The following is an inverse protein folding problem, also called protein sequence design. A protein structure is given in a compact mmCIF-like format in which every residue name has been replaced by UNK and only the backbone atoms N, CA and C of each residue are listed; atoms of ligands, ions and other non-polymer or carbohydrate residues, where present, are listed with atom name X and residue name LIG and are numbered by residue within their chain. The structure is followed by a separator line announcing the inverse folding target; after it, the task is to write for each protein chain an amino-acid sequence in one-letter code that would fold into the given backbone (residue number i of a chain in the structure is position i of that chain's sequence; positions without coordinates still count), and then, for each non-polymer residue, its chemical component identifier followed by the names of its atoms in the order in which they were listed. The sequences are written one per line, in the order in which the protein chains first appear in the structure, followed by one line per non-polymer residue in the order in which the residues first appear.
data_IF_411257399010
#
_entry.id   IF_411257399010
#
_cell.length_a   1.000
_cell.length_b   1.000
_cell.length_c   1.000
_cell.angle_alpha   90.00
_cell.angle_beta   90.00
_cell.angle_gamma   90.00
#
_symmetry.space_group_name_H-M   'P 1'
#
loop_
_entity.id
_entity.type
_entity.pdbx_description
1 polymer ?
#
# COMPACT_ATOMS: atom_id res chain seq x y z
N UNK A 1 50.42 -22.84 27.25
CA UNK A 1 49.01 -23.20 27.71
C UNK A 1 48.35 -22.12 28.57
N UNK A 2 48.80 -21.30 29.16
CA UNK A 2 48.16 -19.80 29.96
C UNK A 2 47.77 -18.56 28.87
N UNK A 3 49.31 -18.41 27.97
CA UNK A 3 48.65 -17.10 27.68
C UNK A 3 47.60 -17.16 26.42
N UNK A 4 47.56 -18.83 25.70
CA UNK A 4 46.38 -19.12 24.59
C UNK A 4 44.96 -19.40 25.41
N UNK A 5 44.81 -19.40 26.73
CA UNK A 5 43.58 -19.61 27.44
C UNK A 5 43.16 -17.90 28.17
N UNK A 6 43.92 -17.32 28.07
CA UNK A 6 43.89 -15.45 28.43
C UNK A 6 43.70 -14.79 26.86
N UNK A 7 43.91 -15.16 25.84
CA UNK A 7 43.75 -14.78 24.45
C UNK A 7 42.32 -15.03 24.72
N UNK A 8 41.54 -16.57 24.45
CA UNK A 8 40.44 -17.12 24.16
C UNK A 8 39.71 -16.34 25.21
N UNK A 9 39.84 -16.25 26.39
CA UNK A 9 38.85 -15.70 27.41
C UNK A 9 38.81 -13.81 26.85
N UNK A 10 40.06 -13.71 26.35
CA UNK A 10 39.83 -11.80 25.81
C UNK A 10 39.05 -11.99 24.42
N UNK A 11 39.24 -12.33 23.78
CA UNK A 11 38.43 -12.63 22.29
C UNK A 11 36.69 -13.10 22.84
N UNK A 12 36.20 -13.81 23.63
CA UNK A 12 35.44 -14.09 23.96
C UNK A 12 34.68 -12.69 24.95
N UNK A 13 35.23 -12.43 25.84
CA UNK A 13 34.80 -11.28 26.24
C UNK A 13 34.46 -9.95 25.49
N UNK A 14 35.66 -9.44 24.43
CA UNK A 14 35.51 -8.19 23.52
C UNK A 14 34.39 -8.92 22.11
N UNK A 15 34.48 -10.30 21.90
CA UNK A 15 33.42 -10.74 21.13
C UNK A 15 32.24 -10.72 21.57
N UNK A 16 32.17 -10.88 22.86
CA UNK A 16 30.84 -10.65 23.37
C UNK A 16 30.16 -8.85 23.83
N UNK A 17 31.01 -8.62 23.95
CA UNK A 17 30.57 -7.19 24.79
C UNK A 17 30.64 -6.47 22.50
N UNK A 18 31.42 -6.77 21.60
CA UNK A 18 31.25 -6.09 20.09
C UNK A 18 29.88 -6.83 19.65
N UNK A 19 29.43 -7.77 20.12
CA UNK A 19 27.87 -8.28 19.78
C UNK A 19 26.62 -7.39 20.28
N UNK A 20 26.96 -7.17 21.37
CA UNK A 20 26.16 -6.47 22.29
C UNK A 20 26.39 -5.18 21.93
N UNK A 21 26.93 -4.23 21.60
CA UNK A 21 26.98 -2.84 21.31
C UNK A 21 26.52 -2.81 19.76
N UNK A 22 27.00 -3.76 19.03
CA UNK A 22 25.98 -4.04 17.45
C UNK A 22 24.64 -4.13 17.36
N UNK A 23 23.67 -5.14 18.81
CA UNK A 23 22.57 -4.82 18.77
C UNK A 23 22.18 -3.96 19.13
N UNK A 24 22.72 -3.17 20.17
CA UNK A 24 22.20 -1.60 20.88
C UNK A 24 22.22 -0.62 19.61
N UNK A 25 23.32 -0.70 18.99
CA UNK A 25 23.28 0.34 18.08
C UNK A 25 22.33 0.64 16.90
N UNK A 26 21.85 -1.35 16.65
CA UNK A 26 20.88 -1.17 15.20
C UNK A 26 19.67 -0.96 15.55
N UNK A 27 19.05 -1.46 16.84
CA UNK A 27 17.78 -0.93 17.45
C UNK A 27 17.44 0.21 17.97
N UNK A 28 18.72 0.84 18.05
CA UNK A 28 18.46 2.89 18.51
C UNK A 28 18.17 3.25 17.05
N UNK A 29 19.15 3.02 15.63
CA UNK A 29 18.64 3.39 14.50
C UNK A 29 17.59 3.15 14.11
N UNK A 30 16.78 1.84 13.85
CA UNK A 30 15.62 1.41 13.99
C UNK A 30 14.47 2.55 14.63
N UNK A 31 14.92 2.87 15.58
CA UNK A 31 13.92 3.77 16.20
C UNK A 31 13.79 5.90 15.39
N UNK A 32 15.04 5.74 15.55
CA UNK A 32 15.44 7.09 14.98
C UNK A 32 14.59 7.12 13.75
N UNK A 33 14.93 5.79 12.62
CA UNK A 33 14.49 6.23 11.41
C UNK A 33 12.64 6.07 11.29
N UNK A 34 12.39 5.34 12.16
CA UNK A 34 11.11 5.26 12.80
C UNK A 34 10.11 6.79 12.74
N UNK A 35 10.80 7.62 13.56
CA UNK A 35 10.71 8.53 14.43
C UNK A 35 10.66 9.44 13.18
N UNK A 36 11.89 9.39 11.92
CA UNK A 36 12.18 10.16 10.74
C UNK A 36 11.00 9.66 10.17
N UNK A 37 10.32 9.09 9.75
CA UNK A 37 9.20 8.43 8.78
C UNK A 37 8.25 9.16 9.03
N UNK A 38 7.96 8.80 10.31
CA UNK A 38 6.59 9.50 11.02
C UNK A 38 6.44 10.74 11.10
N UNK A 39 7.44 11.48 11.42
CA UNK A 39 7.24 12.94 11.24
C UNK A 39 7.39 13.69 9.81
N UNK A 40 8.18 13.00 8.98
CA UNK A 40 8.20 14.06 7.70
C UNK A 40 6.75 13.09 7.09
N UNK A 41 5.91 12.13 6.93
CA UNK A 41 5.02 11.94 6.56
C UNK A 41 3.19 11.84 7.06
N UNK A 42 3.81 12.97 8.54
CA UNK A 42 2.26 13.05 9.45
C UNK A 42 1.67 11.91 9.58
N UNK A 43 2.41 10.96 9.95
CA UNK A 43 1.77 10.03 10.64
C UNK A 43 1.70 9.60 12.31
N UNK A 44 0.27 9.41 12.53
CA UNK A 44 -0.28 9.21 13.37
C UNK A 44 -0.08 8.43 14.38
N UNK A 45 0.58 7.40 13.89
CA UNK A 45 1.52 5.92 14.33
C UNK A 45 2.49 5.43 14.11
N UNK A 46 3.48 5.13 15.16
CA UNK A 46 4.85 4.72 14.80
C UNK A 46 5.41 3.92 13.59
N UNK A 47 5.93 3.83 12.46
CA UNK A 47 6.64 3.29 11.65
C UNK A 47 7.05 2.03 12.16
N UNK A 48 7.14 0.55 11.61
CA UNK A 48 8.01 -0.22 12.25
C UNK A 48 9.08 -0.38 11.68
N UNK A 49 10.32 -0.03 12.04
CA UNK A 49 11.16 -0.60 11.06
C UNK A 49 12.40 -1.57 11.40
N UNK A 50 13.10 -2.14 10.59
CA UNK A 50 13.77 -3.53 11.09
C UNK A 50 15.16 -3.38 9.86
N UNK A 51 15.98 -2.92 10.34
CA UNK A 51 17.34 -3.11 9.36
C UNK A 51 18.02 -4.59 9.79
N UNK A 52 18.06 -5.43 8.74
CA UNK A 52 18.74 -6.46 8.96
C UNK A 52 20.26 -6.27 8.57
N UNK A 53 20.50 -8.10 8.63
CA UNK A 53 22.13 -8.36 8.38
C UNK A 53 22.85 -7.83 9.72
N UNK A 54 23.87 -8.87 9.97
CA UNK A 54 24.70 -8.72 11.16
C UNK A 54 26.22 -9.16 10.38
N UNK A 55 27.44 -8.28 11.29
CA UNK A 55 27.07 -7.07 12.29
C UNK A 55 26.78 -5.78 11.54
N UNK A 56 25.58 -4.73 11.98
CA UNK A 56 25.28 -3.98 11.59
C UNK A 56 26.46 -2.64 11.89
N UNK A 57 26.94 -2.21 12.54
CA UNK A 57 28.28 -1.72 12.40
C UNK A 57 28.92 -1.82 11.46
N UNK A 58 29.34 -3.10 10.54
CA UNK A 58 30.40 -3.55 9.70
C UNK A 58 29.47 -2.65 8.37
N UNK A 59 28.31 -3.30 8.10
CA UNK A 59 27.39 -2.53 7.08
C UNK A 59 27.33 -1.57 6.94
N UNK A 60 27.43 -0.20 8.28
CA UNK A 60 27.06 1.12 8.79
C UNK A 60 28.74 2.09 8.13
N UNK A 61 29.62 1.12 8.81
CA UNK A 61 31.12 1.25 7.85
C UNK A 61 31.19 1.57 6.21
N UNK A 62 30.85 0.47 5.81
CA UNK A 62 30.06 0.40 4.33
C UNK A 62 29.81 0.77 3.78
N UNK A 63 28.99 2.15 4.26
CA UNK A 63 27.90 2.88 3.82
C UNK A 63 26.84 2.35 3.08
N UNK A 64 26.55 0.76 3.56
CA UNK A 64 25.30 -0.07 2.48
C UNK A 64 24.62 -0.60 3.38
N UNK A 65 23.56 -0.78 3.37
CA UNK A 65 22.70 -1.92 4.27
C UNK A 65 22.32 -3.06 3.46
N UNK A 66 22.17 -3.94 4.10
CA UNK A 66 21.62 -5.48 3.42
C UNK A 66 20.39 -5.48 2.34
N UNK A 67 19.54 -5.24 3.61
CA UNK A 67 17.82 -5.31 3.64
C UNK A 67 17.40 -4.38 5.14
N UNK A 68 16.33 -3.54 4.74
CA UNK A 68 15.29 -2.47 5.43
C UNK A 68 14.03 -2.88 5.53
N UNK A 69 13.41 -3.45 5.89
CA UNK A 69 11.72 -3.51 6.40
C UNK A 69 11.43 -2.12 6.58
N UNK A 70 10.04 -2.27 6.51
CA UNK A 70 9.23 -0.86 7.10
C UNK A 70 7.94 -1.46 6.84
N UNK A 71 7.22 -1.08 7.67
CA UNK A 71 5.46 -1.39 8.23
C UNK A 71 4.81 -0.08 8.93
N UNK A 72 4.42 0.17 8.02
CA UNK A 72 3.25 1.45 8.03
C UNK A 72 1.88 1.43 8.34
N UNK A 73 1.21 2.11 9.60
CA UNK A 73 -0.01 1.70 9.44
C UNK A 73 -1.15 3.09 9.41
N UNK A 74 -2.14 2.61 8.37
CA UNK A 74 -3.42 3.80 8.55
C UNK A 74 -2.91 4.92 7.70
N UNK A 75 -2.13 5.24 6.49
CA UNK A 75 -1.70 5.92 6.04
C UNK A 75 -2.68 6.44 5.07
N UNK A 76 -2.52 8.12 4.51
CA UNK A 76 -3.28 8.85 3.74
C UNK A 76 -2.82 9.18 2.38
N UNK A 77 -2.78 8.62 1.14
CA UNK A 77 -2.56 8.53 0.22
C UNK A 77 -3.66 8.79 -1.01
N UNK A 78 -2.82 9.56 -2.19
CA UNK A 78 -3.71 10.33 -3.25
C UNK A 78 -3.78 9.51 -4.37
N UNK A 79 -5.21 9.45 -4.70
CA UNK A 79 -5.32 8.51 -6.03
C UNK A 79 -6.91 9.59 -6.86
N UNK A 80 -6.57 10.06 -7.90
CA UNK A 80 -7.01 10.56 -9.17
C UNK A 80 -7.17 11.75 -8.53
N UNK A 81 -6.50 12.51 -7.54
CA UNK A 81 -6.92 14.15 -6.86
C UNK A 81 -7.51 13.88 -5.79
N UNK A 82 -7.88 12.47 -5.23
CA UNK A 82 -8.92 12.29 -4.02
C UNK A 82 -7.89 11.57 -2.94
N UNK A 83 -8.09 11.61 -1.73
CA UNK A 83 -7.64 11.34 -0.39
C UNK A 83 -7.87 10.10 -0.12
N UNK A 84 -7.56 8.67 -0.35
CA UNK A 84 -7.93 7.65 0.21
C UNK A 84 -6.81 7.16 1.16
N UNK A 85 -7.55 6.33 2.31
CA UNK A 85 -7.09 5.90 3.69
C UNK A 85 -6.22 4.94 3.38
N UNK A 86 -5.37 4.32 3.23
CA UNK A 86 -4.50 2.73 3.35
C UNK A 86 -4.16 2.00 4.38
N UNK A 87 -4.71 0.93 4.37
CA UNK A 87 -4.74 0.58 5.92
C UNK A 87 -3.48 0.08 6.21
N UNK A 88 -2.48 -0.72 5.85
CA UNK A 88 -1.54 -1.28 5.59
C UNK A 88 -0.11 -0.87 4.00
N UNK A 89 0.97 -0.45 4.76
CA UNK A 89 2.01 -0.04 3.55
C UNK A 89 3.01 -0.82 4.05
N UNK A 90 3.63 -1.72 3.46
CA UNK A 90 5.32 -2.87 3.98
C UNK A 90 6.04 -2.34 2.98
N UNK A 91 7.42 -2.07 2.99
CA UNK A 91 8.42 -2.19 2.18
C UNK A 91 9.69 -2.80 2.42
N UNK A 92 9.93 -3.57 1.63
CA UNK A 92 11.32 -4.42 1.60
C UNK A 92 12.41 -4.04 0.58
N UNK A 93 13.39 -3.22 1.44
CA UNK A 93 14.32 -2.66 0.65
C UNK A 93 15.54 -3.15 0.54
N UNK A 94 16.28 -3.55 -0.22
CA UNK A 94 17.58 -4.18 -0.50
C UNK A 94 18.50 -3.39 -0.99
N UNK A 95 19.99 -3.84 -0.78
CA UNK A 95 21.04 -3.14 -1.15
C UNK A 95 21.33 -1.58 -0.95
N UNK A 96 20.58 -1.03 0.25
CA UNK A 96 20.71 0.17 0.46
C UNK A 96 21.74 1.12 0.56
N UNK A 97 22.53 1.78 -0.32
CA UNK A 97 23.23 2.53 -0.01
C UNK A 97 23.15 3.83 0.33
N UNK A 98 23.58 4.11 1.41
CA UNK A 98 23.59 5.44 2.28
C UNK A 98 24.78 6.23 1.02
N UNK A 99 24.28 7.62 1.03
CA UNK A 99 24.96 8.81 0.95
C UNK A 99 26.01 9.44 1.58
N UNK A 100 27.05 9.86 1.17
CA UNK A 100 28.30 10.21 2.16
C UNK A 100 28.03 11.26 3.30
N UNK A 101 26.98 11.83 3.04
CA UNK A 101 26.52 12.95 3.84
C UNK A 101 25.65 12.30 4.97
N UNK A 102 24.88 10.72 4.50
CA UNK A 102 23.77 10.18 5.82
C UNK A 102 22.49 11.04 5.60
N UNK A 103 22.03 11.93 4.47
CA UNK A 103 21.02 12.63 4.37
C UNK A 103 20.04 11.96 3.47
N UNK A 104 20.51 11.12 2.50
CA UNK A 104 19.76 10.12 2.06
C UNK A 104 20.23 8.77 1.22
N UNK A 105 19.14 8.24 0.65
CA UNK A 105 19.83 6.23 0.31
C UNK A 105 19.28 6.07 -0.75
N UNK A 106 20.03 5.28 -1.35
CA UNK A 106 19.56 4.47 -2.28
C UNK A 106 19.46 2.77 -2.68
N UNK A 107 17.60 2.72 -2.78
CA UNK A 107 17.89 1.12 -2.83
C UNK A 107 17.98 0.64 -3.83
N UNK A 108 18.77 -0.48 -3.79
CA UNK A 108 19.14 -0.84 -5.18
C UNK A 108 18.03 -2.16 -5.86
N UNK A 109 17.21 -2.45 -4.78
CA UNK A 109 15.91 -3.33 -5.02
C UNK A 109 15.03 -2.73 -4.23
N UNK A 110 13.48 -2.21 -4.65
CA UNK A 110 12.59 -2.37 -3.74
C UNK A 110 11.15 -3.24 -3.90
N UNK A 111 10.82 -3.79 -2.87
CA UNK A 111 9.06 -4.47 -3.21
C UNK A 111 8.48 -4.01 -2.13
N UNK A 112 7.34 -3.70 -2.37
CA UNK A 112 6.71 -2.82 -2.17
C UNK A 112 4.77 -3.82 -1.91
N UNK A 113 4.02 -3.60 -1.06
CA UNK A 113 2.52 -3.94 -1.03
C UNK A 113 1.86 -2.82 0.34
N UNK A 114 0.91 -2.47 -0.47
CA UNK A 114 -0.57 -2.07 0.24
C UNK A 114 -1.74 -2.37 0.29
N UNK A 115 -2.10 -2.32 1.48
CA UNK A 115 -3.96 -3.41 1.76
C UNK A 115 -4.24 -1.82 2.11
N UNK A 116 -5.48 -1.51 1.49
CA UNK A 116 -6.38 -1.03 1.53
C UNK A 116 -7.85 -2.05 2.05
N UNK A 117 -8.40 -1.41 3.31
CA UNK A 117 -9.42 -2.00 3.74
C UNK A 117 -10.85 -1.88 2.59
N UNK A 118 -11.62 -2.91 2.85
CA UNK A 118 -13.52 -2.22 1.81
C UNK A 118 -13.85 -1.23 3.14
N UNK A 119 -13.44 -1.12 4.19
CA UNK A 119 -14.18 -0.06 5.00
C UNK A 119 -13.64 1.71 4.08
N UNK A 120 -12.13 1.35 4.23
CA UNK A 120 -11.86 2.65 3.93
C UNK A 120 -12.07 3.20 1.91
N UNK A 121 -12.02 1.62 1.67
CA UNK A 121 -12.53 1.72 0.14
C UNK A 121 -14.21 2.52 0.12
N UNK A 122 -14.91 2.24 1.03
CA UNK A 122 -15.96 2.91 1.31
C UNK A 122 -16.04 4.35 1.85
N UNK A 123 -15.07 4.88 2.29
CA UNK A 123 -14.86 5.96 2.75
C UNK A 123 -14.78 6.75 1.65
N UNK A 124 -13.99 6.82 0.53
CA UNK A 124 -13.44 7.26 -0.82
C UNK A 124 -14.65 6.61 -1.35
N UNK A 125 -15.51 5.96 -1.82
CA UNK A 125 -16.36 5.39 -2.75
C UNK A 125 -17.24 6.76 -3.12
N UNK A 126 -17.90 7.18 -4.20
CA UNK A 126 -18.70 8.32 -4.49
C UNK A 126 -20.58 7.81 -3.42
N UNK A 127 -20.99 8.87 -3.27
CA UNK A 127 -22.04 8.64 -2.32
C UNK A 127 -22.94 7.59 -2.48
N UNK A 128 -23.57 6.66 -1.57
CA UNK A 128 -24.06 5.59 -1.15
C UNK A 128 -23.27 4.30 -2.26
N UNK A 129 -22.26 4.36 -2.82
CA UNK A 129 -21.53 2.99 -3.02
C UNK A 129 -21.12 2.43 -1.87
N UNK A 130 -21.01 0.68 -1.75
CA UNK A 130 -19.90 0.39 -0.65
C UNK A 130 -19.17 -0.59 -1.52
N UNK A 131 -18.03 -0.90 -1.72
CA UNK A 131 -16.79 -1.72 -1.99
C UNK A 131 -16.63 -3.04 -1.03
N UNK A 132 -17.20 -4.25 -1.44
CA UNK A 132 -17.03 -4.88 -0.40
C UNK A 132 -16.52 -6.68 -1.53
N UNK A 133 -16.32 -7.77 0.13
CA UNK A 133 -15.47 -9.15 -1.08
C UNK A 133 -16.86 -9.61 -1.66
N UNK A 134 -16.66 -10.04 -2.83
CA UNK A 134 -17.35 -11.00 -3.58
C UNK A 134 -17.27 -12.56 -3.52
N UNK A 135 -17.14 -12.89 -2.80
CA UNK A 135 -16.89 -14.23 -2.80
C UNK A 135 -15.22 -15.11 -2.95
N UNK A 136 -14.81 -16.01 -2.39
CA UNK A 136 -13.27 -16.72 -3.02
C UNK A 136 -13.32 -17.14 -4.22
N UNK A 137 -14.62 -17.42 -5.03
CA UNK A 137 -14.96 -17.87 -6.60
C UNK A 137 -14.59 -16.65 -7.57
N UNK A 138 -15.08 -15.48 -7.08
CA UNK A 138 -15.00 -14.03 -7.59
C UNK A 138 -13.69 -12.89 -7.10
N UNK A 139 -13.25 -13.54 -6.22
CA UNK A 139 -12.28 -12.64 -5.39
C UNK A 139 -10.93 -13.63 -5.94
N UNK A 140 -10.97 -14.62 -6.54
CA UNK A 140 -9.73 -15.12 -7.44
C UNK A 140 -9.73 -14.64 -8.77
N UNK A 141 -10.61 -14.38 -9.00
CA UNK A 141 -10.61 -13.48 -10.64
C UNK A 141 -10.07 -12.37 -10.25
N UNK A 142 -9.57 -11.38 -9.40
CA UNK A 142 -9.83 -10.52 -9.45
C UNK A 142 -10.72 -9.22 -8.63
N UNK A 143 -12.06 -10.06 -8.48
CA UNK A 143 -13.08 -9.01 -8.68
C UNK A 143 -13.78 -8.52 -7.24
N UNK A 144 -14.42 -7.19 -7.09
CA UNK A 144 -14.68 -7.13 -5.89
C UNK A 144 -16.56 -6.76 -6.05
N UNK A 145 -17.67 -6.73 -5.12
CA UNK A 145 -18.90 -6.29 -4.91
C UNK A 145 -18.89 -5.47 -4.52
N UNK A 146 -19.64 -4.19 -5.66
CA UNK A 146 -20.22 -3.42 -5.30
C UNK A 146 -21.63 -3.14 -5.20
N UNK A 147 -22.19 -2.48 -3.78
CA UNK A 147 -23.26 -2.61 -3.62
C UNK A 147 -23.52 -1.24 -3.14
N UNK A 148 -24.86 -1.06 -2.98
CA UNK A 148 -26.03 -0.07 -2.57
C UNK A 148 -27.33 0.90 -3.47
N UNK A 149 -27.58 1.42 -2.53
CA UNK A 149 -29.27 2.16 -2.95
C UNK A 149 -28.59 2.61 -4.48
N UNK A 150 -29.56 2.09 -5.31
CA UNK A 150 -29.12 2.35 -6.56
C UNK A 150 -29.50 4.04 -7.10
N UNK A 151 -30.50 4.62 -6.54
CA UNK A 151 -30.77 6.32 -6.55
C UNK A 151 -29.29 6.77 -5.92
N UNK A 152 -28.90 6.31 -4.82
CA UNK A 152 -27.78 6.94 -4.14
C UNK A 152 -26.02 6.66 -5.15
N UNK A 153 -26.35 5.81 -5.75
CA UNK A 153 -25.10 5.13 -6.01
C UNK A 153 -25.30 6.09 -7.77
N UNK A 154 -26.35 5.99 -8.34
CA UNK A 154 -26.39 7.05 -9.59
C UNK A 154 -25.80 8.49 -9.06
N UNK A 155 -26.57 9.05 -8.28
CA UNK A 155 -25.80 10.50 -8.00
C UNK A 155 -24.88 10.74 -7.71
N UNK A 156 -24.29 10.11 -6.79
CA UNK A 156 -22.75 9.32 -6.95
C UNK A 156 -22.10 9.75 -7.74
N UNK A 157 -22.38 9.13 -8.88
CA UNK A 157 -21.76 8.92 -10.19
C UNK A 157 -21.67 10.22 -11.02
N UNK A 158 -22.80 11.19 -10.64
CA UNK A 158 -23.30 12.25 -11.22
C UNK A 158 -24.47 12.53 -12.57
N UNK A 159 -24.70 11.02 -12.36
CA UNK A 159 -26.33 10.81 -13.40
C UNK A 159 -27.11 11.82 -12.80
N UNK A 160 -27.41 12.84 -13.10
CA UNK A 160 -28.73 14.01 -12.59
C UNK A 160 -30.14 13.01 -13.18
N UNK A 161 -30.89 12.68 -12.22
CA UNK A 161 -32.38 12.55 -12.61
C UNK A 161 -33.24 13.44 -12.19
N UNK A 162 -34.11 13.03 -12.92
CA UNK A 162 -35.51 14.05 -12.28
C UNK A 162 -36.09 13.34 -11.33
N UNK A 163 -37.02 13.78 -10.32
CA UNK A 163 -37.48 13.25 -9.23
C UNK A 163 -38.46 11.93 -9.21
N UNK A 164 -39.46 12.35 -10.52
CA UNK A 164 -40.29 11.29 -10.66
C UNK A 164 -39.23 9.73 -11.29
N UNK A 165 -37.67 9.70 -11.76
CA UNK A 165 -37.32 8.88 -11.71
C UNK A 165 -36.69 8.35 -10.32
N UNK A 166 -36.03 9.65 -9.57
CA UNK A 166 -35.70 8.90 -8.42
C UNK A 166 -36.67 8.22 -7.25
N UNK A 167 -38.45 8.32 -7.77
CA UNK A 167 -39.21 8.31 -6.84
C UNK A 167 -39.51 6.82 -7.23
N UNK A 168 -38.80 6.42 -8.69
CA UNK A 168 -38.81 4.90 -9.06
C UNK A 168 -38.03 4.13 -8.75
N UNK A 169 -36.71 4.31 -8.30
CA UNK A 169 -35.67 3.82 -7.72
C UNK A 169 -35.32 3.55 -6.54
N UNK A 170 -36.13 4.48 -5.82
CA UNK A 170 -36.17 4.32 -4.14
C UNK A 170 -36.45 3.06 -3.65
N UNK A 171 -35.19 2.91 -2.65
CA UNK A 171 -35.23 1.40 -1.80
C UNK A 171 -35.15 -0.01 -2.82
N UNK A 172 -34.58 0.45 -4.15
CA UNK A 172 -33.70 -0.54 -4.76
C UNK A 172 -32.44 -0.74 -4.27
N UNK A 173 -32.07 -1.61 -4.44
CA UNK A 173 -30.67 -2.33 -3.81
C UNK A 173 -30.16 -2.59 -5.73
N UNK A 174 -28.71 -1.84 -5.74
CA UNK A 174 -28.18 -2.23 -7.09
C UNK A 174 -27.35 -3.09 -6.31
N UNK A 175 -26.39 -4.35 -7.18
CA UNK A 175 -25.50 -5.11 -6.48
C UNK A 175 -24.40 -5.67 -8.16
N UNK A 176 -23.46 -5.21 -8.70
CA UNK A 176 -22.37 -5.27 -9.59
C UNK A 176 -21.23 -5.66 -9.18
N UNK A 177 -20.38 -6.84 -10.07
CA UNK A 177 -19.53 -7.41 -9.36
C UNK A 177 -18.48 -6.48 -10.27
N UNK A 178 -17.02 -5.68 -10.14
CA UNK A 178 -16.08 -5.37 -10.78
C UNK A 178 -14.38 -5.89 -10.49
N UNK A 179 -14.08 -6.05 -11.75
CA UNK A 179 -12.99 -6.74 -11.78
C UNK A 179 -12.13 -5.90 -11.69
N UNK A 180 -11.05 -5.49 -10.68
CA UNK A 180 -10.13 -5.44 -10.37
C UNK A 180 -8.60 -5.50 -11.36
N UNK A 181 -8.00 -4.59 -12.11
CA UNK A 181 -7.01 -4.88 -13.07
C UNK A 181 -5.97 -3.49 -13.01
N UNK A 182 -4.39 -4.14 -13.30
CA UNK A 182 -3.57 -3.27 -13.35
C UNK A 182 -3.69 -2.74 -14.78
N UNK A 183 -3.41 -1.54 -15.23
CA UNK A 183 -2.84 -0.83 -16.53
C UNK A 183 -1.15 -0.09 -16.36
N UNK A 184 -0.51 -0.04 -17.12
CA UNK A 184 0.87 0.66 -17.65
C UNK A 184 1.31 1.11 -15.65
N UNK A 185 0.96 0.07 -14.86
CA UNK A 185 1.93 -0.06 -13.63
C UNK A 185 1.90 0.98 -12.83
N UNK A 186 0.85 1.88 -13.01
CA UNK A 186 0.78 2.90 -11.71
C UNK A 186 -1.25 3.34 -11.88
N UNK A 187 -1.83 2.56 -12.92
CA UNK A 187 -3.08 2.77 -12.71
C UNK A 187 -3.77 1.35 -12.53
N UNK A 188 -5.08 1.47 -11.70
CA UNK A 188 -6.09 0.84 -11.04
C UNK A 188 -7.08 0.89 -11.88
N UNK A 189 -7.74 -0.29 -12.80
CA UNK A 189 -8.53 -0.29 -13.84
C UNK A 189 -9.56 -1.11 -13.26
N UNK A 190 -10.98 -0.68 -13.13
CA UNK A 190 -12.20 -1.15 -12.87
C UNK A 190 -13.25 -1.32 -13.63
N UNK A 191 -13.61 -2.70 -13.86
CA UNK A 191 -14.46 -2.47 -14.91
C UNK A 191 -15.67 -4.05 -14.45
N UNK A 192 -17.03 -3.29 -14.79
CA UNK A 192 -17.99 -4.27 -14.45
C UNK A 192 -18.00 -5.47 -15.34
N UNK A 193 -18.66 -6.39 -14.90
CA UNK A 193 -18.86 -7.39 -15.57
C UNK A 193 -20.32 -7.89 -16.03
N UNK A 194 -20.79 -7.35 -15.09
CA UNK A 194 -22.40 -7.42 -15.68
C UNK A 194 -23.21 -6.01 -14.84
N UNK A 195 -23.85 -5.43 -15.60
CA UNK A 195 -24.79 -4.27 -14.77
C UNK A 195 -26.24 -4.77 -14.79
N UNK A 196 -27.25 -4.94 -13.98
CA UNK A 196 -28.38 -5.28 -14.04
C UNK A 196 -29.17 -4.19 -15.19
N UNK A 197 -30.00 -4.54 -15.77
CA UNK A 197 -30.56 -3.98 -16.75
C UNK A 197 -31.81 -2.67 -16.22
N UNK A 198 -31.46 -1.61 -16.67
CA UNK A 198 -32.26 -0.88 -15.68
C UNK A 198 -34.17 -0.51 -16.51
N UNK A 199 -34.80 0.18 -15.57
CA UNK A 199 -35.83 0.26 -16.41
C UNK A 199 -36.05 1.31 -17.64
N UNK A 200 -35.02 2.10 -17.66
CA UNK A 200 -35.10 3.06 -18.03
C UNK A 200 -34.01 3.38 -19.43
N UNK A 201 -34.58 3.12 -20.62
CA UNK A 201 -34.02 3.68 -21.61
C UNK A 201 -32.75 4.67 -21.64
N UNK A 202 -31.79 3.93 -22.21
CA UNK A 202 -30.46 5.25 -22.49
C UNK A 202 -29.22 5.07 -21.21
N UNK A 203 -30.01 4.74 -19.47
CA UNK A 203 -29.26 4.69 -18.65
C UNK A 203 -28.37 3.91 -18.48
N UNK A 204 -28.27 2.66 -19.09
CA UNK A 204 -27.37 1.44 -19.28
C UNK A 204 -26.03 1.55 -19.48
N UNK A 205 -25.82 2.74 -20.77
CA UNK A 205 -24.57 3.37 -21.26
C UNK A 205 -23.85 4.56 -20.12
N UNK A 206 -24.53 4.63 -20.05
CA UNK A 206 -24.21 6.01 -18.98
C UNK A 206 -23.61 5.57 -17.77
N UNK A 207 -24.33 4.49 -17.17
CA UNK A 207 -23.63 3.46 -16.02
C UNK A 207 -22.26 3.09 -16.22
N UNK A 208 -22.26 2.14 -17.83
CA UNK A 208 -21.07 1.44 -18.13
C UNK A 208 -20.41 2.38 -18.32
N UNK A 209 -19.79 3.72 -18.51
CA UNK A 209 -19.11 4.72 -18.50
C UNK A 209 -18.49 4.97 -17.45
N UNK A 210 -19.71 5.37 -15.98
CA UNK A 210 -19.11 5.69 -15.03
C UNK A 210 -18.26 4.19 -14.05
N UNK A 211 -18.68 3.07 -14.71
CA UNK A 211 -18.34 2.17 -13.89
C UNK A 211 -17.39 1.15 -14.51
N UNK A 212 -16.99 2.08 -15.10
CA UNK A 212 -15.41 1.78 -16.09
C UNK A 212 -14.45 3.16 -15.82
N UNK A 213 -13.79 2.67 -14.26
CA UNK A 213 -12.78 3.69 -14.42
C UNK A 213 -11.48 3.58 -14.13
N UNK A 214 -10.93 4.10 -14.38
CA UNK A 214 -8.78 4.11 -14.74
C UNK A 214 -8.50 5.27 -13.47
N UNK A 215 -8.26 4.50 -12.64
CA UNK A 215 -8.00 5.20 -11.38
C UNK A 215 -6.46 5.37 -10.94
N UNK A 216 -5.29 6.80 -11.63
CA UNK A 216 -4.24 6.68 -11.79
C UNK A 216 -3.88 6.90 -10.10
N UNK A 217 -2.54 6.26 -9.42
CA UNK A 217 -1.84 6.32 -8.01
C UNK A 217 -1.11 7.53 -8.57
N UNK A 218 -1.61 8.53 -7.52
CA UNK A 218 -0.08 9.62 -7.10
C UNK A 218 0.80 9.29 -5.96
N UNK A 219 1.59 9.84 -6.41
CA UNK A 219 3.15 10.02 -5.52
C UNK A 219 4.11 8.60 -5.11
N UNK A 220 3.38 7.72 -6.37
CA UNK A 220 4.51 6.51 -6.72
C UNK A 220 6.08 7.51 -7.20
N UNK A 221 7.00 6.95 -6.29
CA UNK A 221 8.21 6.91 -7.54
C UNK A 221 8.20 6.61 -8.85
N UNK A 222 8.69 7.58 -9.49
CA UNK A 222 9.14 6.78 -10.87
C UNK A 222 9.63 5.70 -11.13
N UNK A 223 10.41 4.86 -10.63
CA UNK A 223 10.87 3.47 -10.32
C UNK A 223 10.38 2.46 -9.56
N UNK A 224 9.41 2.97 -9.46
CA UNK A 224 8.43 1.28 -8.59
C UNK A 224 7.41 1.22 -9.65
N UNK A 225 7.05 0.54 -10.27
CA UNK A 225 5.70 -0.51 -11.02
C UNK A 225 4.47 -1.29 -9.78
N UNK A 226 3.96 -1.02 -9.96
CA UNK A 226 2.60 -2.10 -9.22
C UNK A 226 2.35 -3.12 -10.51
N UNK A 227 2.62 -4.61 -10.16
CA UNK A 227 3.30 -5.61 -10.25
C UNK A 227 1.68 -6.90 -10.42
N UNK A 228 0.82 -6.42 -9.47
CA UNK A 228 -0.50 -7.41 -9.03
C UNK A 228 -1.33 -6.57 -8.43
N UNK A 229 -2.67 -6.50 -8.48
CA UNK A 229 -3.79 -6.17 -7.41
C UNK A 229 -4.68 -7.82 -7.37
N UNK A 230 -5.05 -7.84 -6.11
CA UNK A 230 -5.69 -9.04 -5.65
C UNK A 230 -6.62 -8.52 -4.48
N UNK A 231 -8.27 -8.71 -5.03
CA UNK A 231 -8.99 -8.82 -3.77
C UNK A 231 -8.92 -10.19 -2.80
N UNK A 232 -8.92 -9.42 -1.38
CA UNK A 232 -8.94 -10.55 -0.49
C UNK A 232 -10.26 -10.69 0.58
N UNK A 233 -10.42 -11.07 1.30
CA UNK A 233 -11.53 -11.16 2.25
C UNK A 233 -11.88 -9.59 2.74
N UNK A 234 -9.95 -9.37 3.32
CA UNK A 234 -10.71 -8.07 4.26
C UNK A 234 -10.10 -6.81 3.27
N UNK A 235 -10.15 -6.70 2.19
CA UNK A 235 -9.71 -5.49 1.24
C UNK A 235 -8.86 -5.83 -0.11
N UNK A 236 -8.47 -4.88 -1.06
CA UNK A 236 -7.71 -4.84 -2.02
C UNK A 236 -5.99 -5.12 -1.65
N UNK A 237 -5.05 -6.04 -2.20
CA UNK A 237 -3.98 -5.83 -1.83
C UNK A 237 -3.38 -5.25 -2.91
N UNK A 238 -2.00 -4.77 -3.26
CA UNK A 238 -1.41 -3.85 -4.23
C UNK A 238 0.02 -4.48 -3.77
N UNK A 239 0.88 -4.45 -4.75
CA UNK A 239 1.87 -5.22 -4.66
C UNK A 239 3.02 -4.49 -5.91
N UNK A 240 3.86 -4.03 -5.64
CA UNK A 240 4.82 -3.63 -7.09
C UNK A 240 6.29 -3.90 -6.37
N UNK A 241 7.41 -3.79 -7.65
CA UNK A 241 8.71 -3.42 -7.34
C UNK A 241 9.51 -2.41 -8.15
N UNK A 242 10.32 -1.96 -7.65
CA UNK A 242 11.21 -0.95 -8.39
C UNK A 242 13.16 -1.14 -8.29
N UNK A 243 13.42 -1.01 -8.93
CA UNK A 243 15.55 -0.21 -8.89
C UNK A 243 15.47 0.52 -8.67
N UNK A 244 16.78 0.66 -8.13
CA UNK A 244 17.21 2.48 -7.81
C UNK A 244 16.46 2.58 -7.20
N UNK A 245 15.86 2.79 -6.67
CA UNK A 245 14.65 3.24 -5.59
C UNK A 245 15.31 4.45 -4.46
N UNK A 246 15.51 6.13 -5.38
CA UNK A 246 15.29 6.86 -4.15
C UNK A 246 14.68 7.09 -2.76
N UNK A 247 15.37 6.70 -1.85
CA UNK A 247 14.93 7.33 -0.13
C UNK A 247 15.35 8.33 0.12
N UNK A 248 14.29 9.29 -0.18
CA UNK A 248 14.68 10.97 0.42
C UNK A 248 14.24 11.15 1.59
N UNK A 249 15.31 12.01 2.56
CA UNK A 249 15.00 11.87 3.79
C UNK A 249 14.33 13.76 4.33
#
# INVERSE_FOLDING_TARGET
MRALRILLILVVIFGGLFVAADRAAVYFAEGQVADRIRSSQGLDSQPQVSIKGFPFLTQVLGSSLDEVDISLDGVSATADGHQVQVTEVSAELRNVEIDSSFSSATAGQATGSAHISYADLAKSAPKGATVGYAGPDRAAKGQVKVSGPLAEVLEGAGIDMPSSVRALLEGREVTAYSTVSLAGGDTVRLRAEALPELPVPGLNDQVRDVVNYDLKIDGLPSTIKLDKVTASETGLQFSGTGTNVSLAG
#
